data_IF_298383290414
#
_entry.id   IF_298383290414
#
_cell.length_a   1.000
_cell.length_b   1.000
_cell.length_c   1.000
_cell.angle_alpha   90.00
_cell.angle_beta   90.00
_cell.angle_gamma   90.00
#
_symmetry.space_group_name_H-M   'P 1'
#
loop_
_entity.id
_entity.type
_entity.pdbx_description
1 polymer ?
#
# COMPACT_ATOMS: atom_id res chain seq x y z
N UNK A 1 -32.82 -18.73 -36.65
CA UNK A 1 -33.88 -17.98 -35.95
C UNK A 1 -33.28 -18.06 -34.00
N UNK A 2 -32.77 -19.24 -33.59
CA UNK A 2 -31.93 -19.45 -32.53
C UNK A 2 -30.91 -18.41 -32.02
N UNK A 3 -29.72 -17.87 -33.12
CA UNK A 3 -29.08 -17.07 -33.25
C UNK A 3 -29.25 -16.16 -33.11
N UNK A 4 -30.32 -15.22 -33.55
CA UNK A 4 -30.56 -13.93 -33.23
C UNK A 4 -31.16 -14.01 -32.00
N UNK A 5 -32.01 -14.53 -31.53
CA UNK A 5 -32.42 -14.64 -30.35
C UNK A 5 -31.37 -14.61 -29.24
N UNK A 6 -30.59 -15.26 -29.21
CA UNK A 6 -29.74 -15.45 -28.15
C UNK A 6 -28.86 -14.32 -28.54
N UNK A 7 -28.63 -13.58 -29.33
CA UNK A 7 -27.77 -12.39 -29.75
C UNK A 7 -28.52 -10.94 -29.24
N UNK A 8 -30.12 -11.07 -29.34
CA UNK A 8 -30.60 -9.86 -28.80
C UNK A 8 -30.87 -10.04 -26.95
N UNK A 9 -30.46 -11.43 -26.51
CA UNK A 9 -30.45 -11.47 -24.97
C UNK A 9 -29.53 -11.19 -24.39
N UNK A 10 -28.28 -11.83 -25.19
CA UNK A 10 -27.22 -10.95 -24.83
C UNK A 10 -26.81 -9.16 -25.13
N UNK A 11 -27.31 -8.93 -26.19
CA UNK A 11 -27.29 -7.25 -26.09
C UNK A 11 -28.44 -6.80 -24.86
N UNK A 12 -29.11 -7.13 -24.78
CA UNK A 12 -30.31 -6.68 -23.20
C UNK A 12 -29.34 -6.84 -22.07
N UNK A 13 -28.69 -8.24 -21.95
CA UNK A 13 -28.26 -8.35 -20.40
C UNK A 13 -26.68 -7.54 -20.48
N UNK A 14 -26.16 -7.27 -21.55
CA UNK A 14 -24.90 -6.05 -21.69
C UNK A 14 -25.20 -5.03 -21.61
N UNK A 15 -26.44 -4.27 -21.90
CA UNK A 15 -27.09 -3.23 -22.06
C UNK A 15 -27.36 -2.98 -19.91
N UNK A 16 -28.48 -3.82 -19.55
CA UNK A 16 -28.34 -3.82 -18.12
C UNK A 16 -27.14 -3.88 -17.56
N UNK A 17 -26.08 -4.42 -17.52
CA UNK A 17 -24.54 -4.10 -17.13
C UNK A 17 -24.38 -3.24 -16.88
N UNK A 18 -24.44 -2.65 -18.29
CA UNK A 18 -23.50 -1.34 -18.59
C UNK A 18 -24.44 -0.20 -17.55
N UNK A 19 -25.71 -0.34 -17.82
CA UNK A 19 -26.65 1.15 -17.43
C UNK A 19 -26.58 0.59 -15.60
N UNK A 20 -26.33 -0.75 -15.19
CA UNK A 20 -26.32 -0.69 -13.65
C UNK A 20 -24.91 -0.38 -13.03
N UNK A 21 -23.85 -0.48 -13.79
CA UNK A 21 -22.49 0.09 -13.44
C UNK A 21 -21.98 0.94 -13.89
N UNK A 22 -23.04 2.06 -14.57
CA UNK A 22 -22.15 3.53 -15.30
C UNK A 22 -21.35 3.10 -16.61
N UNK A 23 -21.63 4.13 -17.47
CA UNK A 23 -21.01 4.08 -18.55
C UNK A 23 -19.63 4.67 -18.34
N UNK A 24 -19.38 5.16 -17.95
CA UNK A 24 -18.09 5.71 -17.70
C UNK A 24 -16.67 4.71 -17.52
N UNK A 25 -17.30 3.47 -17.04
CA UNK A 25 -16.13 2.60 -16.53
C UNK A 25 -15.82 1.88 -17.28
N UNK A 26 -16.65 1.87 -18.85
CA UNK A 26 -16.34 0.89 -19.88
C UNK A 26 -16.14 1.28 -21.14
N UNK A 27 -14.14 1.20 -21.51
CA UNK A 27 -14.11 0.67 -22.82
C UNK A 27 -14.82 -0.07 -23.82
N UNK A 28 -14.13 0.15 -24.81
CA UNK A 28 -14.94 -0.41 -26.10
C UNK A 28 -14.80 -1.73 -26.30
N UNK A 29 -12.99 -2.89 -26.11
CA UNK A 29 -12.67 -3.93 -25.87
C UNK A 29 -13.48 -4.48 -24.95
N UNK A 30 -13.79 -4.08 -23.74
CA UNK A 30 -14.02 -4.61 -22.27
C UNK A 30 -15.92 -5.16 -22.76
N UNK A 31 -16.57 -4.20 -23.27
CA UNK A 31 -17.66 -4.23 -23.84
C UNK A 31 -17.83 -5.64 -24.81
N UNK A 32 -16.97 -5.29 -26.00
CA UNK A 32 -17.37 -6.51 -26.80
C UNK A 32 -17.03 -7.70 -26.38
N UNK A 33 -15.89 -7.85 -25.41
CA UNK A 33 -15.70 -9.04 -24.20
C UNK A 33 -17.00 -9.32 -23.62
N UNK A 34 -17.31 -8.70 -22.80
CA UNK A 34 -19.02 -8.79 -22.15
C UNK A 34 -19.75 -9.40 -23.04
N UNK A 35 -20.20 -8.62 -24.21
CA UNK A 35 -21.49 -8.76 -25.51
C UNK A 35 -20.93 -10.33 -25.65
N UNK A 36 -19.96 -10.77 -25.91
CA UNK A 36 -19.81 -12.19 -26.26
C UNK A 36 -19.89 -12.90 -25.35
N UNK A 37 -19.03 -12.86 -24.21
CA UNK A 37 -19.35 -14.21 -23.13
C UNK A 37 -20.82 -14.34 -22.77
N UNK A 38 -21.73 -13.14 -22.55
CA UNK A 38 -23.42 -13.22 -22.82
C UNK A 38 -23.69 -13.97 -23.89
N UNK A 39 -23.14 -13.74 -24.71
CA UNK A 39 -24.32 -14.17 -26.04
C UNK A 39 -23.59 -15.91 -26.07
N UNK A 40 -22.19 -16.07 -25.83
CA UNK A 40 -21.83 -17.90 -26.01
C UNK A 40 -22.48 -18.36 -24.48
N UNK A 41 -22.76 -17.73 -23.39
CA UNK A 41 -23.77 -17.87 -22.27
C UNK A 41 -25.34 -18.22 -23.17
N UNK A 42 -26.05 -17.54 -23.51
CA UNK A 42 -26.97 -17.28 -24.00
C UNK A 42 -27.14 -18.45 -25.16
N UNK A 43 -26.62 -18.54 -26.27
CA UNK A 43 -26.75 -19.48 -27.16
C UNK A 43 -26.48 -20.95 -27.03
N UNK A 44 -25.63 -21.03 -25.90
CA UNK A 44 -25.55 -22.37 -25.01
C UNK A 44 -26.68 -22.82 -24.41
N UNK A 45 -27.27 -21.67 -23.79
CA UNK A 45 -28.72 -22.36 -22.87
C UNK A 45 -29.62 -22.42 -23.39
N UNK A 46 -29.53 -21.55 -24.93
CA UNK A 46 -30.86 -21.62 -26.09
C UNK A 46 -30.50 -23.03 -26.41
N UNK A 47 -29.16 -23.46 -26.66
CA UNK A 47 -28.98 -25.03 -27.60
C UNK A 47 -29.37 -26.09 -26.40
N UNK A 48 -28.92 -26.23 -25.13
CA UNK A 48 -29.82 -27.03 -24.07
C UNK A 48 -31.37 -26.93 -24.22
N UNK A 49 -32.47 -25.92 -24.18
CA UNK A 49 -33.49 -25.69 -24.28
C UNK A 49 -33.72 -26.26 -25.62
N UNK A 50 -33.71 -25.41 -26.65
CA UNK A 50 -34.44 -26.18 -27.45
C UNK A 50 -33.81 -27.13 -28.78
N UNK A 51 -32.75 -27.57 -29.03
CA UNK A 51 -32.14 -28.45 -29.50
C UNK A 51 -31.98 -30.00 -28.46
N UNK A 52 -31.23 -29.70 -27.63
CA UNK A 52 -31.79 -30.72 -26.74
C UNK A 52 -32.81 -31.49 -25.96
N UNK A 53 -33.55 -30.16 -25.74
CA UNK A 53 -35.21 -30.43 -25.11
C UNK A 53 -34.68 -30.74 -23.94
N UNK A 54 -33.99 -30.17 -23.01
CA UNK A 54 -33.74 -30.31 -21.35
C UNK A 54 -33.15 -31.52 -21.22
N UNK A 55 -32.42 -32.74 -22.20
CA UNK A 55 -31.73 -33.67 -21.97
C UNK A 55 -29.82 -33.42 -21.75
N UNK A 56 -30.28 -33.30 -19.94
CA UNK A 56 -28.89 -32.86 -19.60
C UNK A 56 -28.09 -33.61 -19.65
N UNK A 57 -27.82 -34.71 -19.71
CA UNK A 57 -26.98 -36.13 -20.02
C UNK A 57 -26.54 -35.68 -21.29
N UNK A 58 -26.80 -35.00 -22.29
CA UNK A 58 -25.85 -34.51 -23.32
C UNK A 58 -25.68 -33.14 -23.30
N UNK A 59 -26.08 -32.74 -21.97
CA UNK A 59 -25.56 -30.68 -22.18
C UNK A 59 -24.30 -30.84 -21.97
N UNK A 60 -23.55 -32.04 -21.25
CA UNK A 60 -21.79 -31.54 -21.03
C UNK A 60 -21.22 -30.68 -21.81
N UNK A 61 -21.42 -30.13 -22.31
CA UNK A 61 -20.24 -29.29 -23.53
C UNK A 61 -20.88 -28.11 -23.77
N UNK A 62 -21.94 -27.93 -23.79
CA UNK A 62 -22.79 -26.41 -23.36
C UNK A 62 -22.68 -26.05 -21.90
N UNK A 63 -22.71 -26.99 -21.11
CA UNK A 63 -22.43 -26.38 -19.68
C UNK A 63 -21.06 -25.95 -19.62
N UNK A 64 -20.54 -26.62 -19.91
CA UNK A 64 -18.66 -26.02 -19.74
C UNK A 64 -18.65 -24.55 -20.61
N UNK A 65 -18.89 -24.40 -21.82
CA UNK A 65 -19.20 -22.97 -22.38
C UNK A 65 -19.94 -22.03 -21.37
N UNK A 66 -20.85 -22.38 -21.10
CA UNK A 66 -21.77 -21.62 -20.09
C UNK A 66 -20.77 -20.83 -19.23
N UNK A 67 -20.17 -22.12 -18.28
CA UNK A 67 -19.43 -22.20 -17.20
C UNK A 67 -17.77 -20.94 -17.50
N UNK A 68 -17.36 -21.56 -18.65
CA UNK A 68 -16.03 -20.42 -19.45
C UNK A 68 -16.96 -19.12 -20.00
N UNK A 69 -17.61 -18.75 -20.51
CA UNK A 69 -18.20 -18.09 -20.34
C UNK A 69 -18.64 -16.66 -18.83
N UNK A 70 -18.90 -17.45 -18.25
CA UNK A 70 -19.13 -17.00 -16.48
C UNK A 70 -17.76 -16.74 -16.23
N UNK A 71 -16.81 -17.72 -16.34
CA UNK A 71 -15.17 -16.86 -16.17
C UNK A 71 -15.01 -16.12 -16.69
N UNK A 72 -15.12 -15.65 -18.06
CA UNK A 72 -14.68 -14.31 -18.62
C UNK A 72 -15.21 -12.76 -17.85
N UNK A 73 -17.00 -13.36 -17.48
CA UNK A 73 -18.06 -12.16 -17.23
C UNK A 73 -17.55 -12.13 -15.75
N UNK A 74 -17.33 -13.18 -15.32
CA UNK A 74 -16.50 -12.53 -13.94
C UNK A 74 -15.49 -11.71 -13.70
N UNK A 75 -13.89 -12.33 -14.55
CA UNK A 75 -12.49 -11.47 -14.75
C UNK A 75 -13.05 -9.92 -15.02
N UNK A 76 -13.96 -9.86 -16.51
CA UNK A 76 -14.18 -8.63 -17.14
C UNK A 76 -15.24 -7.59 -15.47
N UNK A 77 -15.91 -7.86 -14.68
CA UNK A 77 -17.00 -7.07 -13.95
C UNK A 77 -15.82 -7.03 -12.88
N UNK A 78 -14.86 -7.83 -12.30
CA UNK A 78 -14.39 -7.99 -11.31
C UNK A 78 -13.52 -6.89 -11.58
N UNK A 79 -13.01 -6.62 -12.74
CA UNK A 79 -11.62 -6.09 -13.07
C UNK A 79 -11.77 -4.54 -13.38
N UNK A 80 -13.48 -4.50 -14.10
CA UNK A 80 -14.03 -3.27 -14.48
C UNK A 80 -14.26 -2.50 -13.38
N UNK A 81 -14.48 -3.35 -11.94
CA UNK A 81 -14.82 -2.37 -11.02
C UNK A 81 -14.01 -2.58 -9.77
N UNK A 82 -12.87 -3.04 -9.97
CA UNK A 82 -11.81 -3.34 -8.94
C UNK A 82 -11.59 -1.82 -8.27
N UNK A 83 -11.40 -1.60 -7.29
CA UNK A 83 -10.76 -0.48 -6.49
C UNK A 83 -9.75 -0.16 -5.24
N UNK A 84 -8.51 0.59 -5.46
CA UNK A 84 -8.04 0.47 -5.04
C UNK A 84 -7.89 1.13 -3.78
N UNK A 85 -7.94 0.94 -2.56
CA UNK A 85 -8.25 1.68 -1.54
C UNK A 85 -7.12 1.75 -0.51
N UNK A 86 -5.78 1.52 -0.58
CA UNK A 86 -4.83 1.93 -0.43
C UNK A 86 -4.44 3.54 -1.02
N UNK A 87 -4.30 4.35 -0.02
CA UNK A 87 -4.08 5.69 -0.44
C UNK A 87 -3.06 6.31 0.29
N UNK A 88 -2.13 6.90 -0.20
CA UNK A 88 -0.89 7.52 1.22
C UNK A 88 -1.25 9.14 0.89
N UNK A 89 -1.55 9.58 1.97
CA UNK A 89 -1.91 11.32 2.55
C UNK A 89 -0.36 11.85 2.97
N UNK A 90 0.64 10.72 3.53
CA UNK A 90 1.79 11.75 3.89
C UNK A 90 2.75 11.48 3.13
N UNK A 91 3.43 12.54 2.48
CA UNK A 91 4.97 12.87 1.51
C UNK A 91 4.20 12.63 0.24
N UNK A 92 5.52 12.30 -0.32
CA UNK A 92 5.44 11.87 -1.90
C UNK A 92 6.24 10.86 -1.78
N UNK A 93 5.38 9.29 -2.17
CA UNK A 93 6.05 7.93 -2.39
C UNK A 93 6.88 7.76 -3.58
N UNK A 94 7.12 9.35 -4.52
CA UNK A 94 7.85 8.98 -5.81
C UNK A 94 9.34 9.54 -5.60
N UNK A 95 9.53 9.90 -3.96
CA UNK A 95 10.80 10.30 -3.57
C UNK A 95 11.32 8.97 -3.00
N UNK A 96 10.34 7.89 -2.86
CA UNK A 96 11.51 6.75 -2.58
C UNK A 96 11.70 6.16 -3.59
N UNK A 97 10.84 5.89 -4.46
CA UNK A 97 10.65 4.84 -5.86
C UNK A 97 9.91 5.88 -6.93
N UNK A 98 10.01 5.83 -8.13
CA UNK A 98 9.39 6.30 -9.07
C UNK A 98 8.19 5.19 -9.47
N UNK A 99 8.51 4.05 -9.44
CA UNK A 99 7.65 3.40 -9.38
C UNK A 99 6.26 2.89 -8.42
N UNK A 100 6.13 4.16 -7.29
CA UNK A 100 5.35 4.32 -6.13
C UNK A 100 4.47 5.61 -6.56
N UNK A 101 3.24 5.20 -6.07
CA UNK A 101 2.27 6.24 -6.27
C UNK A 101 0.93 6.67 -5.30
N UNK A 102 1.37 8.02 -4.87
CA UNK A 102 0.36 8.37 -3.67
C UNK A 102 -1.35 7.65 -3.71
N UNK A 103 -1.65 7.64 -4.79
CA UNK A 103 -2.70 7.53 -5.12
C UNK A 103 -3.44 5.88 -4.89
N UNK A 104 -2.43 4.81 -5.22
CA UNK A 104 -2.61 3.25 -5.49
C UNK A 104 -1.96 2.53 -3.90
N UNK A 105 -0.61 3.11 -3.08
CA UNK A 105 0.33 2.98 -2.68
C UNK A 105 -0.08 3.74 -0.87
N UNK A 106 0.09 2.61 -0.28
CA UNK A 106 0.17 3.17 1.38
C UNK A 106 1.78 2.86 2.11
N UNK A 107 2.32 3.69 2.71
CA UNK A 107 3.41 3.54 3.48
C UNK A 107 3.02 3.32 5.04
N UNK A 108 3.24 2.21 5.81
CA UNK A 108 2.76 1.99 6.42
C UNK A 108 4.15 1.80 7.88
N UNK A 109 4.26 2.58 8.72
CA UNK A 109 5.62 2.20 9.35
C UNK A 109 5.07 1.13 10.61
N UNK A 110 5.95 0.23 11.17
CA UNK A 110 5.76 -0.57 11.93
C UNK A 110 4.96 0.12 13.33
N UNK A 111 3.94 -0.75 13.73
CA UNK A 111 3.53 -0.46 15.23
C UNK A 111 2.53 0.71 14.10
N UNK A 112 2.53 1.31 13.53
CA UNK A 112 1.82 2.92 13.19
C UNK A 112 0.21 2.21 12.52
N UNK A 113 -0.57 2.97 13.34
CA UNK A 113 -2.34 2.33 12.74
C UNK A 113 -2.89 3.74 11.87
N UNK A 114 -3.22 3.46 10.51
CA UNK A 114 -3.57 4.30 9.45
C UNK A 114 -4.62 3.79 9.19
N UNK A 115 -5.72 4.76 8.59
CA UNK A 115 -7.14 4.60 7.91
C UNK A 115 -6.58 4.22 6.30
N UNK A 116 -7.53 3.19 6.19
CA UNK A 116 -7.16 2.22 4.53
C UNK A 116 -8.64 2.06 4.06
N UNK A 117 -9.07 2.69 3.13
CA UNK A 117 -10.53 2.36 2.65
C UNK A 117 -11.94 2.17 3.94
N UNK A 118 -12.38 1.45 3.93
CA UNK A 118 -13.07 0.47 4.24
C UNK A 118 -12.37 0.37 6.20
N UNK A 119 -10.92 0.17 6.54
CA UNK A 119 -10.32 -0.46 7.48
C UNK A 119 -9.50 0.34 8.15
N UNK A 120 -9.02 0.11 9.05
CA UNK A 120 -8.05 0.82 9.72
C UNK A 120 -6.66 -0.31 9.41
N UNK A 121 -5.39 -0.16 9.26
CA UNK A 121 -4.18 -1.35 8.61
C UNK A 121 -2.95 -0.92 9.84
N UNK A 122 -2.24 -1.70 10.39
CA UNK A 122 -1.34 -1.69 11.02
C UNK A 122 0.06 -2.55 10.60
N UNK A 123 0.98 -2.21 10.03
CA UNK A 123 2.21 -3.03 9.95
C UNK A 123 3.10 -4.03 11.30
N UNK A 124 2.65 -4.65 11.45
CA UNK A 124 3.03 -5.20 12.76
C UNK A 124 4.40 -5.86 13.09
N UNK A 125 5.31 -6.78 12.19
CA UNK A 125 6.57 -7.42 11.88
C UNK A 125 6.45 -7.89 10.50
N UNK A 126 7.53 -8.08 10.37
CA UNK A 126 8.27 -8.71 9.16
C UNK A 126 8.95 -10.15 9.72
N UNK A 127 8.87 -11.38 9.36
CA UNK A 127 9.14 -12.36 9.55
C UNK A 127 10.22 -13.22 8.19
N UNK A 128 11.19 -13.86 8.49
CA UNK A 128 12.07 -14.50 7.57
C UNK A 128 11.17 -15.74 7.64
N UNK A 129 11.31 -16.44 6.44
CA UNK A 129 10.75 -18.02 6.41
C UNK A 129 11.49 -18.63 5.29
N UNK A 130 12.71 -19.08 5.37
CA UNK A 130 13.32 -19.71 4.47
C UNK A 130 13.73 -18.40 3.01
N UNK A 131 13.13 -18.84 2.31
CA UNK A 131 13.08 -17.29 0.81
C UNK A 131 11.97 -16.86 0.90
N UNK A 132 11.45 -16.49 2.08
CA UNK A 132 10.18 -15.97 2.03
C UNK A 132 10.38 -14.22 2.64
N UNK A 133 10.38 -13.29 3.00
CA UNK A 133 9.82 -12.31 3.45
C UNK A 133 8.80 -12.30 3.85
N UNK A 134 7.83 -12.11 5.32
CA UNK A 134 6.39 -12.18 5.21
C UNK A 134 6.05 -11.02 6.04
N UNK A 135 5.20 -9.97 5.78
CA UNK A 135 4.94 -9.23 5.98
C UNK A 135 3.42 -9.22 7.07
N UNK A 136 3.36 -8.86 8.20
CA UNK A 136 2.14 -8.89 9.01
C UNK A 136 1.70 -7.45 9.37
N UNK A 137 0.36 -7.81 8.68
CA UNK A 137 -0.36 -6.21 8.31
C UNK A 137 -1.78 -6.87 9.34
N UNK A 138 -1.81 -6.28 10.36
CA UNK A 138 -2.92 -6.26 11.14
C UNK A 138 -4.39 -5.35 10.57
N UNK A 139 -5.22 -5.94 10.00
CA UNK A 139 -6.95 -5.12 9.69
C UNK A 139 -7.57 -4.60 11.00
N UNK A 140 -8.38 -3.95 10.97
CA UNK A 140 -9.42 -3.64 12.01
C UNK A 140 -10.52 -2.78 11.51
N UNK A 141 -11.93 -2.99 11.53
CA UNK A 141 -12.53 -2.48 11.58
C UNK A 141 -12.67 -0.98 11.88
N UNK A 142 -13.83 0.13 10.87
CA UNK A 142 -13.43 1.42 11.60
C UNK A 142 -14.78 1.80 12.13
N UNK A 143 -14.44 1.80 13.54
CA UNK A 143 -15.69 2.52 14.40
C UNK A 143 -15.40 4.02 14.04
N UNK A 144 -17.16 4.50 13.89
CA UNK A 144 -16.79 6.53 14.17
C UNK A 144 -16.12 6.78 15.37
N UNK A 145 -15.52 7.77 14.87
CA UNK A 145 -14.66 9.02 15.49
C UNK A 145 -15.77 8.98 16.82
N UNK A 146 -15.17 9.29 18.35
CA UNK A 146 -16.01 9.87 19.23
C UNK A 146 -15.70 11.16 19.52
N UNK A 147 -16.23 12.12 19.84
CA UNK A 147 -15.33 13.75 20.02
C UNK A 147 -16.26 14.03 21.49
N UNK A 148 -15.97 14.48 22.33
CA UNK A 148 -16.20 15.59 23.94
C UNK A 148 -16.41 16.78 23.74
N UNK A 149 -17.44 17.29 24.10
CA UNK A 149 -17.37 18.44 24.41
C UNK A 149 -16.09 19.64 25.07
N UNK A 150 -15.42 20.39 23.91
CA UNK A 150 -14.46 21.15 24.04
C UNK A 150 -13.58 20.84 23.62
N UNK A 151 -13.67 19.67 22.65
CA UNK A 151 -12.44 19.32 22.55
C UNK A 151 -12.19 19.93 20.74
N UNK A 152 -10.79 19.90 20.67
CA UNK A 152 -10.65 21.00 19.44
C UNK A 152 -9.73 20.03 18.25
N UNK A 153 -10.25 20.13 17.02
CA UNK A 153 -9.79 19.44 16.39
C UNK A 153 -9.05 20.52 15.09
N UNK A 154 -8.40 20.05 14.34
CA UNK A 154 -8.38 20.81 12.89
C UNK A 154 -8.57 19.92 11.71
N UNK A 155 -9.04 20.60 11.03
CA UNK A 155 -9.83 20.16 9.34
C UNK A 155 -9.92 21.37 7.88
N UNK A 156 -9.05 20.90 7.47
CA UNK A 156 -8.67 21.70 5.97
C UNK A 156 -7.68 23.06 6.74
N UNK A 157 -6.56 23.26 7.46
CA UNK A 157 -6.07 23.99 8.15
C UNK A 157 -6.55 24.73 8.92
N UNK A 158 -7.89 24.75 9.05
CA UNK A 158 -8.90 25.80 10.16
C UNK A 158 -8.61 24.82 11.48
N UNK A 159 -9.11 25.74 12.59
CA UNK A 159 -9.90 24.84 14.03
C UNK A 159 -11.35 24.66 14.80
N UNK A 160 -11.42 24.11 15.05
CA UNK A 160 -13.06 24.02 15.20
C UNK A 160 -12.78 23.19 16.80
N UNK A 161 -13.97 23.43 17.01
CA UNK A 161 -14.10 23.04 18.68
C UNK A 161 -15.78 22.47 18.96
N UNK A 162 -15.91 20.96 19.68
CA UNK A 162 -16.60 20.62 19.84
C UNK A 162 -17.77 20.88 20.74
N UNK A 163 -19.34 21.26 20.40
CA UNK A 163 -20.03 21.91 21.03
C UNK A 163 -20.83 20.85 22.13
N UNK A 164 -20.51 19.46 21.71
CA UNK A 164 -21.51 18.57 22.87
C UNK A 164 -20.59 17.14 22.59
N UNK A 165 -20.65 16.49 23.23
CA UNK A 165 -20.18 15.17 23.43
C UNK A 165 -21.00 15.03 21.99
N UNK A 166 -20.49 13.97 20.75
CA UNK A 166 -20.69 12.73 19.64
C UNK A 166 -20.02 12.18 18.96
N UNK A 167 -20.89 11.06 17.94
CA UNK A 167 -20.21 10.64 17.35
C UNK A 167 -20.23 11.53 15.83
N UNK A 168 -18.89 10.84 15.08
CA UNK A 168 -18.72 11.43 13.85
C UNK A 168 -19.30 10.87 13.06
N UNK A 169 -19.54 11.95 11.93
CA UNK A 169 -20.63 11.38 10.62
C UNK A 169 -19.20 11.21 9.77
N UNK A 170 -19.98 10.43 8.40
CA UNK A 170 -18.84 10.13 7.17
C UNK A 170 -18.07 11.30 6.84
N UNK A 171 -18.93 12.78 6.83
CA UNK A 171 -18.15 13.98 6.26
C UNK A 171 -18.44 15.11 7.80
N UNK A 172 -17.03 15.47 7.46
CA UNK A 172 -16.94 17.03 9.10
C UNK A 172 -18.15 17.74 8.26
N UNK A 173 -18.37 17.95 6.79
CA UNK A 173 -19.32 19.11 6.65
C UNK A 173 -20.81 18.89 7.19
N UNK A 174 -21.35 17.28 7.54
CA UNK A 174 -22.40 16.90 8.02
C UNK A 174 -22.56 16.99 9.24
N UNK A 175 -21.45 17.25 10.36
CA UNK A 175 -21.47 17.12 11.84
C UNK A 175 -21.46 18.96 11.79
N UNK A 176 -20.75 19.45 10.92
CA UNK A 176 -20.78 21.43 10.84
C UNK A 176 -22.41 21.20 10.54
N UNK A 177 -22.64 21.08 9.82
CA UNK A 177 -24.36 21.32 9.22
C UNK A 177 -25.18 21.13 10.50
N UNK A 178 -25.25 19.79 11.26
CA UNK A 178 -25.77 19.86 12.36
C UNK A 178 -24.97 20.56 13.67
N UNK A 179 -24.52 21.13 13.58
CA UNK A 179 -24.06 22.34 14.79
C UNK A 179 -22.86 21.14 15.71
N UNK A 180 -22.28 20.70 15.42
CA UNK A 180 -21.89 19.93 16.47
C UNK A 180 -20.38 20.73 16.52
N UNK A 181 -19.74 21.42 15.88
CA UNK A 181 -18.65 22.08 15.47
C UNK A 181 -18.58 23.79 15.72
N UNK A 182 -18.29 24.07 16.41
CA UNK A 182 -17.83 25.80 16.33
C UNK A 182 -16.10 26.08 15.21
N UNK A 183 -16.15 26.84 14.60
CA UNK A 183 -14.86 27.64 14.24
C UNK A 183 -14.46 28.50 15.14
N UNK A 184 -12.52 27.98 15.22
CA UNK A 184 -11.90 29.04 16.14
C UNK A 184 -11.31 30.04 15.03
N UNK A 185 -11.69 31.47 15.27
CA UNK A 185 -11.22 32.32 14.48
C UNK A 185 -9.76 32.51 15.15
N UNK A 186 -9.64 32.70 16.21
CA UNK A 186 -8.12 33.16 17.05
C UNK A 186 -7.75 32.00 17.98
N UNK A 187 -7.12 30.85 17.57
CA UNK A 187 -6.94 29.86 18.66
C UNK A 187 -5.74 30.54 19.38
N UNK A 188 -5.70 30.07 20.38
CA UNK A 188 -4.32 30.46 21.45
C UNK A 188 -3.62 28.99 21.88
N UNK A 189 -2.74 28.86 22.03
CA UNK A 189 -1.31 28.37 22.01
C UNK A 189 -1.92 27.26 22.31
N UNK A 190 -2.48 26.84 23.52
CA UNK A 190 -3.06 25.73 23.61
C UNK A 190 -3.79 24.91 22.84
N UNK A 191 -4.97 25.53 22.25
CA UNK A 191 -5.64 25.24 21.26
C UNK A 191 -5.27 24.55 20.25
N UNK A 192 -4.15 25.39 19.90
CA UNK A 192 -2.73 24.91 18.19
C UNK A 192 -2.03 23.91 18.49
N UNK A 193 -1.70 23.47 20.46
CA UNK A 193 -0.83 22.15 20.59
C UNK A 193 -1.56 21.21 20.69
N UNK A 194 -2.86 21.49 21.30
CA UNK A 194 -4.01 20.13 21.57
C UNK A 194 -4.34 19.53 20.17
N UNK A 195 -4.62 20.29 19.45
CA UNK A 195 -5.59 19.97 18.17
C UNK A 195 -5.36 18.53 17.44
N UNK A 196 -6.17 18.10 17.39
CA UNK A 196 -5.74 16.77 16.59
C UNK A 196 -6.77 16.74 15.22
N UNK A 197 -5.94 16.37 14.17
CA UNK A 197 -6.55 15.88 12.90
C UNK A 197 -8.19 15.53 12.95
N UNK A 198 -9.26 16.21 12.51
CA UNK A 198 -10.51 15.43 12.46
C UNK A 198 -10.55 14.06 11.93
N UNK A 199 -11.14 13.60 12.17
CA UNK A 199 -11.34 12.06 11.64
C UNK A 199 -13.00 11.53 11.59
N UNK A 200 -12.96 10.95 10.37
CA UNK A 200 -14.58 10.25 10.61
C UNK A 200 -14.52 9.34 11.56
N UNK A 201 -13.95 8.62 11.77
CA UNK A 201 -13.71 7.40 12.16
C UNK A 201 -12.24 7.08 12.75
N UNK A 202 -12.15 5.72 13.71
CA UNK A 202 -10.51 5.63 14.26
C UNK A 202 -10.61 3.74 14.45
N UNK A 203 -9.58 3.47 15.13
CA UNK A 203 -9.59 1.65 14.83
C UNK A 203 -10.52 1.43 15.56
N UNK A 204 -11.36 0.31 15.24
CA UNK A 204 -12.56 -0.39 16.80
C UNK A 204 -11.84 -1.85 16.26
N UNK A 205 -12.62 -3.14 16.43
CA UNK A 205 -12.27 -3.92 16.59
C UNK A 205 -11.29 -4.99 15.51
N UNK A 206 -10.58 -5.29 15.87
CA UNK A 206 -9.61 -6.63 15.06
C UNK A 206 -10.20 -7.41 14.14
N UNK A 207 -9.67 -7.58 12.88
CA UNK A 207 -10.70 -7.96 12.09
C UNK A 207 -10.20 -8.93 11.59
N UNK A 208 -8.89 -9.49 10.98
CA UNK A 208 -7.80 -10.40 10.60
C UNK A 208 -6.72 -9.59 10.25
N UNK A 209 -5.79 -10.50 10.43
CA UNK A 209 -4.18 -10.46 9.77
C UNK A 209 -3.63 -10.80 8.09
N UNK A 210 -3.55 -10.29 7.11
CA UNK A 210 -2.81 -10.81 6.53
C UNK A 210 -1.26 -11.09 6.08
N UNK A 211 -0.68 -11.67 5.57
CA UNK A 211 0.57 -11.72 5.32
C UNK A 211 0.97 -12.23 3.81
N UNK A 212 1.07 -10.51 3.44
CA UNK A 212 1.67 -10.52 2.11
C UNK A 212 3.43 -10.82 2.32
N UNK A 213 4.31 -11.56 1.23
CA UNK A 213 5.32 -11.76 1.31
C UNK A 213 6.10 -11.64 -0.14
N UNK A 214 7.25 -11.52 0.01
CA UNK A 214 8.35 -11.30 -0.77
C UNK A 214 9.47 -12.83 -0.91
N UNK A 215 9.37 -13.17 -2.08
CA UNK A 215 9.88 -14.34 -2.81
C UNK A 215 11.43 -13.85 -2.68
N UNK A 216 12.69 -14.21 -2.28
CA UNK A 216 13.78 -13.85 -2.65
C UNK A 216 14.26 -15.10 -3.71
N UNK A 217 14.89 -14.02 -4.79
CA UNK A 217 15.60 -14.83 -5.69
C UNK A 217 16.57 -14.19 -6.11
N UNK A 218 17.44 -14.79 -6.03
CA UNK A 218 18.69 -14.01 -6.23
C UNK A 218 19.36 -14.03 -8.08
N UNK A 219 19.14 -15.02 -8.21
CA UNK A 219 18.85 -15.32 -10.14
C UNK A 219 17.76 -14.37 -10.66
N UNK A 220 16.75 -14.07 -10.49
CA UNK A 220 15.59 -13.69 -10.81
C UNK A 220 14.56 -12.25 -10.94
N UNK A 221 15.52 -12.15 -9.47
CA UNK A 221 15.28 -11.01 -8.75
C UNK A 221 13.85 -11.36 -7.62
N UNK A 222 13.35 -10.39 -6.95
CA UNK A 222 12.73 -10.54 -5.68
C UNK A 222 11.02 -10.26 -6.14
N UNK A 223 10.26 -11.73 -5.83
CA UNK A 223 8.89 -11.72 -6.05
C UNK A 223 7.84 -11.43 -5.50
N UNK A 224 6.94 -10.03 -5.48
CA UNK A 224 6.32 -10.34 -4.58
C UNK A 224 4.79 -11.24 -4.56
N UNK A 225 4.57 -11.91 -3.65
CA UNK A 225 3.13 -12.86 -3.48
C UNK A 225 2.47 -12.31 -2.69
N UNK A 226 0.98 -12.04 -3.27
CA UNK A 226 0.18 -11.37 -2.40
C UNK A 226 -0.68 -12.08 -1.29
N UNK A 227 -1.01 -11.72 -0.48
CA UNK A 227 -2.18 -12.24 0.48
C UNK A 227 -3.28 -12.11 0.39
N UNK A 228 -5.15 -12.86 0.44
CA UNK A 228 -6.04 -11.88 0.30
C UNK A 228 -6.98 -12.79 0.95
N UNK A 229 -7.38 -11.70 1.66
CA UNK A 229 -8.75 -12.08 2.42
C UNK A 229 -10.42 -12.25 1.53
N UNK A 230 -11.18 -13.11 1.29
CA UNK A 230 -11.76 -13.58 0.65
C UNK A 230 -13.28 -13.52 1.68
N UNK A 231 -14.51 -12.67 0.93
CA UNK A 231 -15.51 -12.71 0.92
C UNK A 231 -16.36 -13.56 0.22
N UNK A 232 -17.81 -13.32 0.52
CA UNK A 232 -18.31 -14.02 -0.52
C UNK A 232 -18.77 -13.16 -1.57
N UNK A 233 -18.62 -11.55 -1.42
CA UNK A 233 -19.24 -11.07 -2.82
C UNK A 233 -17.76 -10.09 -3.71
N UNK A 234 -16.69 -10.45 -2.82
CA UNK A 234 -14.90 -9.82 -2.71
C UNK A 234 -14.13 -10.59 -2.60
N UNK A 235 -13.04 -10.08 -3.30
CA UNK A 235 -11.95 -10.21 -2.27
C UNK A 235 -11.04 -9.10 -2.16
N UNK A 236 -10.38 -8.92 -1.15
CA UNK A 236 -9.28 -8.07 -0.59
C UNK A 236 -7.99 -8.70 -1.06
N UNK A 237 -7.19 -8.21 -1.96
CA UNK A 237 -5.99 -8.54 -2.31
C UNK A 237 -4.79 -7.66 -1.55
N UNK A 238 -3.73 -7.89 -1.02
CA UNK A 238 -2.85 -6.89 -0.54
C UNK A 238 -1.59 -7.41 -0.79
N UNK A 239 -0.45 -6.73 -1.56
CA UNK A 239 0.74 -7.30 -1.81
C UNK A 239 1.82 -6.07 -1.35
N UNK A 240 3.27 -6.42 -1.40
CA UNK A 240 3.77 -5.56 -0.65
C UNK A 240 4.81 -5.15 -2.15
N UNK A 241 4.96 -3.60 -2.17
CA UNK A 241 5.49 -2.86 -3.18
C UNK A 241 7.18 -2.75 -2.83
N UNK A 242 7.06 -2.55 -1.71
CA UNK A 242 8.58 -1.92 -1.38
C UNK A 242 8.26 -2.53 0.02
N UNK A 243 9.95 -2.85 0.55
CA UNK A 243 9.55 -3.38 1.47
C UNK A 243 11.23 -3.61 2.05
N UNK A 244 11.96 -3.53 3.31
CA UNK A 244 12.98 -4.30 3.91
C UNK A 244 13.06 -6.10 3.88
N UNK A 245 13.79 -6.76 2.77
CA UNK A 245 13.60 -8.33 2.48
C UNK A 245 14.77 -8.68 3.33
N UNK A 246 15.61 -8.22 3.94
CA UNK A 246 16.95 -8.70 4.83
C UNK A 246 17.23 -7.53 5.78
N UNK A 247 17.81 -7.90 6.49
CA UNK A 247 18.16 -7.56 7.97
C UNK A 247 19.73 -6.84 7.37
N UNK A 248 19.62 -5.85 7.29
CA UNK A 248 21.50 -4.87 7.13
C UNK A 248 21.97 -5.64 8.29
N UNK A 249 23.19 -6.13 8.09
CA UNK A 249 24.20 -6.53 9.06
C UNK A 249 24.75 -5.17 9.93
N UNK A 250 24.69 -5.41 10.83
CA UNK A 250 24.74 -4.18 12.25
C UNK A 250 25.98 -4.83 13.52
N UNK A 251 26.70 -3.84 13.88
CA UNK A 251 27.35 -4.45 15.11
C UNK A 251 26.12 -5.00 16.17
N UNK A 252 26.78 -5.36 17.43
CA UNK A 252 26.13 -5.83 18.57
C UNK A 252 25.41 -4.95 19.34
N UNK A 253 25.78 -3.47 19.33
CA UNK A 253 24.98 -2.46 19.74
C UNK A 253 23.82 -1.82 18.54
N UNK A 254 23.78 -2.98 17.69
CA UNK A 254 22.38 -2.44 16.40
C UNK A 254 23.31 -1.18 15.84
N UNK A 255 24.10 -0.70 15.26
CA UNK A 255 24.64 0.35 14.54
C UNK A 255 24.83 -0.33 13.49
N UNK A 256 24.66 0.22 12.38
CA UNK A 256 24.78 -0.44 10.86
C UNK A 256 25.91 0.04 10.43
N UNK A 257 26.81 -0.48 9.20
CA UNK A 257 28.17 -0.13 8.92
C UNK A 257 27.95 1.36 8.54
N UNK A 258 28.93 2.68 8.48
CA UNK A 258 28.40 3.85 8.24
C UNK A 258 28.43 3.99 6.60
N UNK A 259 27.21 4.67 6.03
CA UNK A 259 27.35 4.89 5.30
C UNK A 259 28.26 6.39 3.94
N UNK A 260 28.88 6.25 3.35
CA UNK A 260 29.44 7.83 2.66
C UNK A 260 28.28 8.42 1.95
N UNK A 261 28.29 9.63 2.10
CA UNK A 261 27.82 10.61 1.21
C UNK A 261 28.27 11.87 1.41
N UNK A 262 27.91 12.27 -0.25
CA UNK A 262 28.52 13.56 -0.37
C UNK A 262 27.53 14.70 0.15
N UNK A 263 27.73 15.74 0.85
CA UNK A 263 26.76 16.65 1.04
C UNK A 263 26.99 18.11 1.02
N UNK A 264 26.33 18.56 -0.10
CA UNK A 264 26.28 20.37 0.01
C UNK A 264 25.68 21.04 0.77
N UNK A 265 25.70 22.44 0.57
CA UNK A 265 25.03 23.19 1.74
C UNK A 265 23.53 23.13 1.26
N UNK A 266 22.45 23.08 1.78
CA UNK A 266 20.60 22.89 1.82
C UNK A 266 21.14 21.66 1.22
N UNK A 267 21.48 20.61 1.10
CA UNK A 267 20.80 19.21 0.62
C UNK A 267 20.48 18.68 1.80
N UNK A 268 19.76 17.74 1.42
CA UNK A 268 19.01 16.77 2.83
C UNK A 268 19.14 15.49 2.07
N UNK A 269 19.27 14.34 3.26
CA UNK A 269 19.28 12.57 3.64
C UNK A 269 17.82 12.44 4.25
N UNK A 270 17.49 10.99 3.56
CA UNK A 270 16.98 10.42 4.17
C UNK A 270 17.34 9.65 4.77
N UNK A 271 17.09 9.45 6.21
CA UNK A 271 17.76 8.90 7.45
C UNK A 271 16.37 8.24 8.32
N UNK A 272 16.32 6.84 7.88
CA UNK A 272 14.73 6.09 7.98
C UNK A 272 13.97 6.97 7.83
N UNK A 273 13.53 7.44 9.17
CA UNK A 273 12.27 8.05 9.58
C UNK A 273 12.17 9.89 9.70
N UNK A 274 14.03 9.93 9.46
CA UNK A 274 13.98 11.83 9.69
C UNK A 274 14.67 11.94 8.62
N UNK A 275 15.07 13.29 8.48
CA UNK A 275 15.71 14.07 7.64
C UNK A 275 16.79 14.54 7.88
N UNK A 276 18.00 14.24 7.24
CA UNK A 276 19.27 14.92 7.96
C UNK A 276 19.48 15.92 6.68
N UNK A 277 19.40 17.65 7.51
CA UNK A 277 19.69 18.67 6.57
C UNK A 277 20.98 19.05 6.85
N UNK A 278 21.96 19.68 5.78
CA UNK A 278 23.25 20.65 6.22
C UNK A 278 22.76 21.76 5.92
N UNK A 279 22.05 22.76 6.90
CA UNK A 279 21.59 23.59 7.13
C UNK A 279 22.96 24.97 6.39
N UNK A 280 23.78 24.60 6.74
CA UNK A 280 24.95 25.67 6.88
C UNK A 280 26.43 25.28 6.93
N UNK A 281 27.44 25.95 6.60
CA UNK A 281 28.77 25.67 6.32
C UNK A 281 29.80 26.96 7.17
N UNK A 282 30.74 27.10 8.48
CA UNK A 282 31.27 28.08 8.92
C UNK A 282 32.47 27.44 9.34
N UNK A 283 33.40 28.45 9.35
CA UNK A 283 35.39 28.03 9.14
C UNK A 283 34.63 28.44 10.81
N UNK A 284 35.39 27.86 11.55
CA UNK A 284 35.47 27.96 13.16
C UNK A 284 36.93 29.07 13.46
N UNK A 285 36.56 29.91 14.40
CA UNK A 285 36.88 31.45 14.47
C UNK A 285 38.07 30.91 15.63
N UNK A 286 39.37 31.44 15.69
CA UNK A 286 39.92 31.15 17.25
C UNK A 286 39.09 31.72 18.69
N UNK A 287 38.27 32.34 18.67
CA UNK A 287 37.61 32.50 19.52
C UNK A 287 36.54 31.84 19.99
N UNK A 288 36.04 31.00 18.97
CA UNK A 288 34.86 29.72 18.86
C UNK A 288 35.81 28.06 19.52
N UNK A 289 36.83 28.20 19.02
CA UNK A 289 37.87 27.06 19.30
C UNK A 289 37.60 26.50 20.33
N UNK A 290 37.60 27.17 21.83
CA UNK A 290 37.57 26.36 23.17
C UNK A 290 36.18 26.03 23.29
N UNK A 291 35.08 26.74 22.82
CA UNK A 291 33.62 25.68 22.57
C UNK A 291 33.72 24.93 22.16
N UNK A 292 34.16 24.13 21.39
CA UNK A 292 34.50 23.16 20.37
C UNK A 292 35.31 21.72 21.10
N UNK A 293 36.27 22.47 22.10
CA UNK A 293 37.71 21.64 22.67
C UNK A 293 39.24 21.70 21.62
N UNK A 294 38.93 22.84 20.76
CA UNK A 294 39.85 22.61 19.69
C UNK A 294 41.44 23.48 20.01
N UNK A 295 42.30 22.92 19.79
CA UNK A 295 43.53 23.62 20.05
C UNK A 295 43.89 24.76 19.06
N UNK A 296 44.34 25.95 19.64
CA UNK A 296 44.87 27.26 18.50
C UNK A 296 45.60 26.79 17.67
N UNK A 297 46.23 25.39 17.15
CA UNK A 297 46.66 25.50 15.68
C UNK A 297 45.51 24.40 14.79
N UNK A 298 44.84 24.32 15.68
CA UNK A 298 43.98 23.14 14.86
C UNK A 298 42.96 24.17 13.80
N UNK A 299 43.15 23.78 12.19
CA UNK A 299 41.95 24.27 11.33
C UNK A 299 40.59 23.43 11.29
N UNK A 300 39.77 24.34 11.60
CA UNK A 300 38.17 23.56 11.59
C UNK A 300 37.23 24.05 10.68
N UNK A 301 36.60 23.13 10.09
CA UNK A 301 35.23 23.79 9.63
C UNK A 301 34.07 22.95 10.04
N UNK A 302 33.09 23.79 10.69
CA UNK A 302 31.49 23.36 11.36
C UNK A 302 30.40 23.12 10.08
N UNK A 303 30.17 21.98 10.30
CA UNK A 303 28.72 21.78 9.50
C UNK A 303 27.56 21.47 10.56
N UNK A 304 26.57 22.70 10.19
CA UNK A 304 25.65 22.51 10.94
C UNK A 304 24.32 21.82 10.18
N UNK A 305 23.87 21.36 10.91
CA UNK A 305 22.92 20.10 10.83
C UNK A 305 21.58 20.13 11.36
N UNK A 306 20.50 19.61 10.70
CA UNK A 306 18.86 20.00 11.10
C UNK A 306 18.96 18.39 10.81
N UNK A 307 18.45 17.80 11.90
CA UNK A 307 17.41 16.87 11.82
C UNK A 307 16.17 16.68 12.42
N UNK A 308 14.98 16.59 11.39
CA UNK A 308 13.85 16.54 11.79
C UNK A 308 13.02 15.32 11.16
N UNK A 309 11.82 15.27 12.03
CA UNK A 309 10.94 14.29 11.64
C UNK A 309 11.44 12.86 12.99
N UNK A 310 10.60 12.23 13.17
CA UNK A 310 10.79 11.14 13.98
C UNK A 310 10.76 12.01 15.62
N UNK A 311 10.38 12.44 16.07
CA UNK A 311 10.77 13.30 17.39
C UNK A 311 11.08 15.36 17.01
N UNK A 312 11.26 15.99 18.25
CA UNK A 312 11.37 17.41 17.53
C UNK A 312 12.62 17.64 16.64
N UNK A 313 12.75 18.53 16.07
CA UNK A 313 13.64 18.92 15.50
C UNK A 313 14.94 19.32 16.30
N UNK A 314 16.01 18.42 15.64
CA UNK A 314 17.29 18.60 16.61
C UNK A 314 18.63 19.18 15.64
N UNK A 315 19.32 20.37 16.00
CA UNK A 315 20.31 21.25 15.56
C UNK A 315 21.55 20.51 16.30
N UNK A 316 22.76 20.16 15.69
CA UNK A 316 23.68 19.47 15.58
C UNK A 316 25.29 20.51 15.05
N UNK A 317 26.28 20.14 15.64
CA UNK A 317 27.20 20.67 14.58
C UNK A 317 28.44 19.44 14.53
N UNK A 318 28.64 19.19 13.50
CA UNK A 318 29.66 17.94 13.16
C UNK A 318 31.21 19.30 12.91
N UNK A 319 32.45 18.32 13.28
CA UNK A 319 33.38 19.34 12.75
C UNK A 319 34.63 18.25 11.29
N UNK A 320 34.75 19.35 11.20
CA UNK A 320 35.86 18.37 9.87
C UNK A 320 37.51 19.43 10.57
N UNK A 321 37.96 18.98 11.27
CA UNK A 321 39.23 19.41 11.91
C UNK A 321 40.68 18.53 11.16
N UNK A 322 41.40 19.42 11.12
CA UNK A 322 42.75 19.27 10.38
C UNK A 322 43.82 19.82 11.95
N UNK A 323 44.80 18.59 12.20
CA UNK A 323 45.98 19.08 13.51
C UNK A 323 47.02 18.20 12.71
N UNK A 324 48.03 18.82 12.16
CA UNK A 324 49.35 19.19 11.60
C UNK A 324 49.09 18.24 10.66
N UNK A 325 48.08 18.51 9.33
CA UNK A 325 48.04 18.00 8.60
C UNK A 325 47.23 16.92 8.60
N UNK A 326 46.93 16.24 9.62
CA UNK A 326 45.94 14.94 10.08
C UNK A 326 44.40 15.40 10.33
N UNK A 327 43.96 14.32 10.07
CA UNK A 327 42.35 14.16 9.76
C UNK A 327 42.17 13.91 11.66
N UNK A 328 41.40 14.95 12.25
CA UNK A 328 40.89 14.65 13.61
C UNK A 328 39.48 13.92 13.53
N UNK A 329 39.13 13.11 13.81
CA UNK A 329 38.04 12.59 13.44
C UNK A 329 37.03 13.00 14.73
N UNK A 330 36.02 13.70 14.31
CA UNK A 330 34.91 14.10 15.27
C UNK A 330 33.40 13.40 15.13
N UNK A 331 33.18 12.78 16.09
CA UNK A 331 31.90 11.91 15.58
C UNK A 331 30.61 12.39 16.56
N UNK A 332 29.71 12.90 15.80
CA UNK A 332 28.63 13.34 16.63
C UNK A 332 27.45 12.30 16.70
N UNK A 333 27.32 11.70 18.26
CA UNK A 333 26.10 10.78 18.12
C UNK A 333 25.12 10.86 18.68
N UNK A 334 23.62 10.97 18.29
CA UNK A 334 22.67 11.52 18.56
C UNK A 334 21.92 10.04 18.83
N UNK A 335 22.20 9.24 20.10
CA UNK A 335 21.67 8.32 20.41
C UNK A 335 19.86 7.75 20.77
N UNK A 336 19.69 9.02 21.08
CA UNK A 336 17.70 8.67 21.40
C UNK A 336 17.26 8.78 19.82
N UNK A 337 18.09 9.30 18.61
CA UNK A 337 17.81 9.31 17.25
C UNK A 337 17.94 8.22 16.58
N UNK A 338 18.94 7.23 16.94
CA UNK A 338 19.91 6.14 16.03
C UNK A 338 20.31 6.63 15.16
N UNK A 339 21.39 7.70 15.29
CA UNK A 339 21.92 8.55 14.37
C UNK A 339 23.19 9.12 14.96
N UNK A 340 24.36 8.40 13.90
CA UNK A 340 25.77 8.98 14.25
C UNK A 340 26.36 9.63 12.95
N UNK A 341 26.87 10.56 12.93
CA UNK A 341 27.56 11.54 12.04
C UNK A 341 28.86 11.92 12.30
N UNK A 342 29.90 11.30 10.89
CA UNK A 342 30.83 11.74 10.99
C UNK A 342 31.56 12.68 9.59
N UNK A 343 32.23 13.72 9.69
CA UNK A 343 33.15 14.19 8.56
C UNK A 343 34.52 13.69 8.25
N UNK A 344 34.32 12.53 7.06
CA UNK A 344 36.26 12.34 6.26
C UNK A 344 36.53 12.99 5.40
N UNK A 345 36.01 14.21 5.07
CA UNK A 345 36.46 14.84 4.21
C UNK A 345 35.33 16.46 3.76
N UNK A 346 36.29 17.56 3.68
CA UNK A 346 36.04 18.77 2.99
C UNK A 346 36.52 18.79 1.62
N UNK A 347 35.41 19.26 0.76
CA UNK A 347 36.18 19.84 -1.00
C UNK A 347 35.52 21.58 -0.58
N UNK A 348 36.48 22.65 -0.51
CA UNK A 348 36.09 23.44 -0.13
C UNK A 348 35.34 24.37 -1.77
N UNK A 349 36.38 23.74 -3.07
CA UNK A 349 35.78 24.27 -4.19
C UNK A 349 34.39 23.84 -4.71
N UNK A 350 33.93 22.43 -3.97
CA UNK A 350 32.70 23.10 -4.10
C UNK A 350 31.47 22.79 -2.72
N UNK A 351 32.17 23.26 -1.57
CA UNK A 351 31.09 23.48 -0.59
C UNK A 351 30.79 22.24 -0.21
N UNK A 352 31.57 20.84 -0.33
CA UNK A 352 30.92 19.36 -0.18
C UNK A 352 31.43 19.05 1.07
N UNK A 353 31.11 18.34 1.85
CA UNK A 353 31.25 17.29 3.02
C UNK A 353 30.99 15.88 2.32
N UNK A 354 32.56 15.19 2.52
CA UNK A 354 32.01 13.69 2.83
C UNK A 354 31.61 12.98 3.85
N UNK A 355 30.47 12.92 4.29
CA UNK A 355 29.92 12.80 5.55
C UNK A 355 29.85 11.43 5.60
N UNK A 356 30.15 10.41 6.51
CA UNK A 356 29.81 9.09 6.71
C UNK A 356 28.62 9.37 8.14
N UNK A 357 27.53 8.05 7.73
CA UNK A 357 26.31 8.21 8.56
C UNK A 357 26.05 7.16 8.90
N UNK A 358 25.68 6.64 10.13
CA UNK A 358 25.71 5.23 10.95
C UNK A 358 24.17 5.32 11.36
N UNK A 359 22.95 4.08 11.19
CA UNK A 359 21.81 4.04 11.55
C UNK A 359 21.94 3.06 12.46
N UNK A 360 21.22 3.41 13.62
CA UNK A 360 21.31 1.93 14.39
C UNK A 360 19.38 1.29 14.39
N UNK A 361 19.53 0.09 13.86
CA UNK A 361 18.16 -0.16 13.89
C UNK A 361 17.52 -0.89 14.76
N UNK A 362 17.78 -0.64 16.06
CA UNK A 362 17.03 -0.97 17.25
C UNK A 362 16.40 0.08 17.80
N UNK A 363 16.36 1.56 16.80
CA UNK A 363 15.70 2.55 17.05
C UNK A 363 14.78 2.99 15.94
N UNK A 364 15.35 1.90 14.67
CA UNK A 364 14.97 2.62 12.99
C UNK A 364 13.51 1.35 13.56
N UNK A 365 12.45 2.23 13.00
CA UNK A 365 11.24 1.52 12.64
C UNK A 365 11.51 0.90 11.61
N UNK A 366 10.97 -0.37 11.24
CA UNK A 366 10.45 -0.91 9.71
C UNK A 366 9.46 -0.39 9.09
N UNK A 367 9.67 -0.31 7.56
CA UNK A 367 8.19 0.05 7.05
C UNK A 367 8.23 -0.55 5.70
N UNK A 368 7.18 -0.48 4.82
CA UNK A 368 6.34 -1.17 4.04
C UNK A 368 5.61 -0.14 2.98
N UNK A 369 5.95 -0.69 1.86
CA UNK A 369 4.92 0.35 0.48
C UNK A 369 4.06 -0.70 0.11
N UNK A 370 2.78 -0.86 0.68
CA UNK A 370 1.68 -1.90 0.10
C UNK A 370 0.55 -1.29 -0.70
N UNK A 371 0.16 -2.39 -1.31
CA UNK A 371 -1.10 -1.76 -2.18
C UNK A 371 -1.90 -2.41 -2.23
N UNK A 372 -3.32 -2.17 -1.87
CA UNK A 372 -4.76 -3.21 -1.02
C UNK A 372 -5.39 -3.06 -2.42
N UNK A 373 -6.16 -3.97 -2.88
CA UNK A 373 -7.26 -3.82 -4.15
C UNK A 373 -8.11 -4.58 -4.14
N UNK A 374 -9.43 -3.63 -3.90
CA UNK A 374 -10.70 -4.57 -3.69
C UNK A 374 -10.84 -5.20 -4.88
N UNK A 375 -11.30 -6.67 -5.42
CA UNK A 375 -12.11 -7.06 -6.29
C UNK A 375 -13.43 -7.62 -5.99
N UNK A 376 -14.55 -6.46 -6.27
CA UNK A 376 -15.80 -6.90 -6.28
C UNK A 376 -15.95 -8.21 -7.27
N UNK A 377 -17.07 -9.24 -6.63
CA UNK A 377 -18.14 -10.12 -7.57
C UNK A 377 -17.31 -11.11 -7.96
N UNK A 378 -15.44 -11.82 -7.98
CA UNK A 378 -14.86 -12.01 -7.98
C UNK A 378 -15.43 -13.62 -7.89
N UNK A 379 -16.52 -13.95 -7.28
CA UNK A 379 -17.21 -15.07 -6.82
C UNK A 379 -17.56 -15.93 -8.51
N UNK A 380 -18.60 -14.49 -8.79
CA UNK A 380 -18.72 -15.25 -10.46
C UNK A 380 -18.01 -15.88 -11.28
N UNK A 381 -16.48 -15.79 -11.00
CA UNK A 381 -15.37 -16.35 -11.66
C UNK A 381 -15.35 -17.89 -11.22
N UNK A 382 -14.94 -17.85 -10.26
CA UNK A 382 -15.14 -19.49 -9.41
C UNK A 382 -16.29 -20.30 -9.47
N UNK A 383 -17.12 -19.78 -9.71
CA UNK A 383 -19.00 -20.05 -9.89
C UNK A 383 -18.72 -21.03 -11.30
N UNK A 384 -17.81 -20.21 -12.19
CA UNK A 384 -17.91 -20.36 -14.30
C UNK A 384 -17.09 -21.93 -13.42
N UNK A 385 -15.87 -21.55 -13.12
CA UNK A 385 -14.44 -22.46 -12.81
C UNK A 385 -15.43 -23.78 -12.33
N UNK A 386 -16.31 -23.82 -11.38
CA UNK A 386 -16.84 -24.77 -10.99
C UNK A 386 -18.25 -25.60 -12.17
N UNK A 387 -18.79 -24.80 -12.04
CA UNK A 387 -19.82 -25.28 -13.73
C UNK A 387 -19.23 -25.64 -14.95
N UNK A 388 -18.03 -24.85 -15.15
CA UNK A 388 -17.11 -25.16 -16.29
C UNK A 388 -16.43 -27.23 -16.51
N UNK A 389 -15.83 -26.80 -14.80
CA UNK A 389 -15.26 -28.43 -14.44
C UNK A 389 -16.31 -29.64 -14.54
N UNK A 390 -17.64 -29.16 -14.13
CA UNK A 390 -18.72 -29.64 -14.27
C UNK A 390 -19.41 -30.11 -15.46
N UNK A 391 -19.61 -29.46 -16.21
CA UNK A 391 -20.24 -29.85 -17.60
C UNK A 391 -18.97 -30.08 -18.44
N UNK A 392 -17.57 -30.09 -18.19
CA UNK A 392 -16.39 -31.07 -18.70
C UNK A 392 -16.46 -32.66 -18.09
N UNK A 393 -16.82 -32.84 -16.81
CA UNK A 393 -16.68 -34.13 -16.47
C UNK A 393 -18.05 -34.66 -17.36
N UNK A 394 -19.13 -34.21 -17.20
CA UNK A 394 -20.35 -34.49 -18.07
C UNK A 394 -20.13 -34.64 -19.57
N UNK A 395 -19.52 -34.13 -20.31
CA UNK A 395 -19.00 -34.94 -21.34
C UNK A 395 -18.28 -35.59 -21.42
N UNK A 396 -16.95 -36.01 -21.09
CA UNK A 396 -16.43 -37.07 -20.50
C UNK A 396 -17.14 -38.48 -20.47
N UNK A 397 -17.94 -37.94 -19.37
CA UNK A 397 -18.84 -39.54 -19.08
C UNK A 397 -19.68 -40.36 -20.42
N UNK A 398 -20.13 -38.74 -21.21
CA UNK A 398 -20.80 -38.79 -22.35
C UNK A 398 -20.44 -39.80 -22.91
N UNK A 399 -19.06 -39.40 -23.37
CA UNK A 399 -17.95 -39.85 -24.44
C UNK A 399 -18.09 -41.21 -24.25
N UNK A 400 -17.61 -41.64 -22.98
CA UNK A 400 -16.82 -42.80 -22.40
C UNK A 400 -18.73 -44.10 -23.00
N UNK A 401 -19.66 -43.18 -22.79
CA UNK A 401 -20.59 -44.42 -22.93
C UNK A 401 -21.21 -44.59 -24.33
N UNK A 402 -20.97 -43.47 -24.74
CA UNK A 402 -20.71 -43.71 -25.95
C UNK A 402 -19.86 -44.63 -26.98
N UNK A 403 -18.68 -44.67 -26.61
CA UNK A 403 -17.37 -45.58 -26.66
C UNK A 403 -17.91 -47.38 -26.72
N UNK A 404 -17.98 -47.07 -25.40
CA UNK A 404 -18.77 -48.70 -25.11
C UNK A 404 -20.19 -49.48 -25.78
N UNK A 405 -21.21 -48.62 -26.13
CA UNK A 405 -22.36 -48.38 -27.03
C UNK A 405 -21.73 -49.21 -28.49
N UNK A 406 -20.68 -48.30 -28.83
CA UNK A 406 -20.17 -48.84 -30.22
C UNK A 406 -19.30 -50.16 -30.68
N UNK A 407 -18.65 -50.05 -29.49
CA UNK A 407 -17.77 -51.43 -29.22
C UNK A 407 -18.95 -53.01 -29.17
N UNK A 408 -20.00 -52.40 -28.27
CA UNK A 408 -20.61 -53.65 -28.25
C UNK A 408 -20.76 -54.75 -29.50
N UNK A 409 -21.01 -56.03 -29.64
CA UNK A 409 -21.25 -56.31 -31.37
C UNK A 409 -22.76 -56.47 -31.42
N UNK A 410 -22.69 -56.27 -32.54
CA UNK A 410 -24.13 -56.11 -33.22
C UNK A 410 -25.22 -57.77 -32.63
N UNK A 411 -26.00 -57.67 -31.98
CA UNK A 411 -27.00 -58.57 -31.75
C UNK A 411 -27.32 -59.20 -32.78
N UNK A 412 -27.04 -60.69 -33.05
CA UNK A 412 -27.20 -61.04 -34.50
C UNK A 412 -28.50 -61.38 -34.28
#
# INVERSE_FOLDING_TARGET
MSLLRSLLTALVLTAMVLFSYGFETWEAPRVALLLACLWSAAANADYIIQVLKGRWDHAGASIAHIGFALVIFGAVLSNAKKEVVSQNRFGDLAMLNESLSNDEDLLLLEGDTIAMGPYYVRYRERRQSGIHAKFAVDYFETSPAEYKQGEVVANEGFLFQANSDHSAAPAFTADLENGLWTFIPIPNERQRNDAQPWSAGKPGDFAFTLEPRIQLNEQMGNAPEPDTKRYWNKDLYTHIKWGRVSDPEADEDGWMDGRKHDLMRRDSLVIGRSILALDSISAVTLEEKPTYGLLDKDLAVAAHFRLSGNGPDTNFTALYIVRDSLLIPDMVTLEDRGVKVRIDGFRPSEATFETVIWENLSIRRDFIVMQAIVFPQINLLWLGCLIMTGGALMAVRQRRKQRVKRSAPAKP
#
